data_IF_894486107865
#
_entry.id   IF_894486107865
#
_cell.length_a   1.000
_cell.length_b   1.000
_cell.length_c   1.000
_cell.angle_alpha   90.00
_cell.angle_beta   90.00
_cell.angle_gamma   90.00
#
_symmetry.space_group_name_H-M   'P 1'
#
loop_
_entity.id
_entity.type
_entity.pdbx_description
1 polymer ?
#
# COMPACT_ATOMS: atom_id res chain seq x y z
N UNK A 1 -36.00 -20.56 -16.48
CA UNK A 1 -35.09 -20.46 -16.62
C UNK A 1 -34.86 -18.97 -15.75
N UNK A 2 -33.99 -19.00 -15.37
CA UNK A 2 -33.16 -17.60 -14.56
C UNK A 2 -32.59 -16.77 -15.51
N UNK A 3 -32.70 -15.52 -15.66
CA UNK A 3 -31.54 -14.55 -16.33
C UNK A 3 -29.91 -14.66 -15.66
N UNK A 4 -28.80 -14.56 -16.10
CA UNK A 4 -27.49 -14.86 -15.73
C UNK A 4 -26.74 -13.46 -16.59
N UNK A 5 -25.68 -13.34 -16.14
CA UNK A 5 -24.48 -12.33 -16.85
C UNK A 5 -23.94 -12.98 -17.74
N UNK A 6 -23.73 -14.88 -17.32
CA UNK A 6 -22.33 -15.44 -17.77
C UNK A 6 -22.68 -16.33 -18.06
N UNK A 7 -22.18 -16.86 -19.66
CA UNK A 7 -22.77 -18.29 -19.68
C UNK A 7 -21.51 -19.38 -20.29
N UNK A 8 -21.39 -20.56 -20.15
CA UNK A 8 -20.29 -21.33 -20.96
C UNK A 8 -21.30 -21.80 -22.17
N UNK A 9 -21.00 -22.02 -23.22
CA UNK A 9 -21.93 -22.46 -23.73
C UNK A 9 -21.06 -23.45 -24.72
N UNK A 10 -21.82 -24.85 -25.77
CA UNK A 10 -21.25 -25.82 -26.78
C UNK A 10 -22.21 -25.29 -27.89
N UNK A 11 -21.67 -24.59 -29.18
CA UNK A 11 -22.32 -24.78 -30.27
C UNK A 11 -21.53 -26.09 -31.40
N UNK A 12 -21.98 -26.54 -31.04
CA UNK A 12 -22.10 -27.67 -32.19
C UNK A 12 -22.59 -27.59 -33.91
N UNK A 13 -21.26 -28.11 -34.57
CA UNK A 13 -21.33 -27.53 -36.13
C UNK A 13 -21.64 -28.61 -36.90
N UNK A 14 -22.44 -28.26 -37.71
CA UNK A 14 -24.17 -29.48 -38.37
C UNK A 14 -22.79 -29.05 -39.86
N UNK A 15 -23.22 -29.83 -40.97
CA UNK A 15 -23.07 -30.14 -42.23
C UNK A 15 -23.79 -28.35 -42.86
N UNK A 16 -23.90 -27.65 -42.13
CA UNK A 16 -24.44 -26.56 -43.61
C UNK A 16 -24.31 -25.47 -42.30
N UNK A 17 -22.75 -24.84 -41.28
CA UNK A 17 -22.63 -24.14 -40.69
C UNK A 17 -22.56 -22.80 -40.91
N UNK A 18 -23.35 -21.82 -40.16
CA UNK A 18 -23.95 -20.63 -40.48
C UNK A 18 -22.52 -20.06 -39.69
N UNK A 19 -21.87 -20.75 -38.64
CA UNK A 19 -20.35 -20.05 -37.97
C UNK A 19 -19.38 -20.98 -38.54
N UNK A 20 -18.36 -20.57 -39.20
CA UNK A 20 -17.24 -21.78 -39.14
C UNK A 20 -16.05 -20.87 -38.79
N UNK A 21 -14.66 -21.46 -39.19
CA UNK A 21 -13.61 -21.01 -38.77
C UNK A 21 -13.48 -19.99 -39.92
N UNK A 22 -13.77 -19.90 -41.01
CA UNK A 22 -13.43 -18.58 -41.95
C UNK A 22 -14.10 -16.99 -41.70
N UNK A 23 -15.20 -17.76 -40.72
CA UNK A 23 -16.71 -16.27 -40.71
C UNK A 23 -16.89 -15.90 -39.18
N UNK A 24 -16.31 -16.87 -38.33
CA UNK A 24 -16.18 -16.46 -37.01
C UNK A 24 -16.00 -15.14 -36.37
N UNK A 25 -14.76 -14.49 -36.96
CA UNK A 25 -14.73 -13.30 -36.08
C UNK A 25 -14.82 -11.83 -37.14
N UNK A 26 -15.76 -11.99 -38.26
CA UNK A 26 -16.74 -11.47 -38.76
C UNK A 26 -18.14 -11.40 -38.27
N UNK A 27 -18.26 -12.61 -37.83
CA UNK A 27 -19.79 -12.70 -37.03
C UNK A 27 -19.61 -12.00 -35.76
N UNK A 28 -18.46 -12.18 -34.93
CA UNK A 28 -17.97 -11.56 -33.58
C UNK A 28 -18.11 -9.70 -34.10
N UNK A 29 -17.74 -9.35 -34.81
CA UNK A 29 -17.58 -8.18 -34.97
C UNK A 29 -18.84 -7.50 -35.58
N UNK A 30 -20.18 -8.24 -35.64
CA UNK A 30 -21.29 -7.59 -36.13
C UNK A 30 -22.33 -7.53 -35.09
N UNK A 31 -21.52 -8.36 -33.88
CA UNK A 31 -22.53 -8.23 -32.23
C UNK A 31 -22.74 -6.79 -31.53
N UNK A 32 -24.13 -7.38 -31.00
CA UNK A 32 -24.03 -5.43 -30.22
C UNK A 32 -22.75 -5.52 -29.37
N UNK A 33 -22.34 -4.73 -28.99
CA UNK A 33 -20.88 -4.93 -27.89
C UNK A 33 -21.84 -3.40 -26.93
N UNK A 34 -23.22 -3.18 -27.03
CA UNK A 34 -24.18 -2.72 -25.65
C UNK A 34 -24.41 -3.58 -24.80
N UNK A 35 -24.81 -5.02 -25.52
CA UNK A 35 -25.10 -6.00 -25.29
C UNK A 35 -24.03 -7.28 -24.35
N UNK A 36 -22.84 -7.36 -25.12
CA UNK A 36 -22.16 -7.93 -25.05
C UNK A 36 -20.54 -7.94 -24.65
N UNK A 37 -20.57 -8.09 -23.20
CA UNK A 37 -19.17 -7.22 -22.78
C UNK A 37 -18.00 -8.14 -23.22
N UNK A 38 -18.42 -9.27 -23.46
CA UNK A 38 -17.10 -10.36 -23.72
C UNK A 38 -17.77 -11.39 -24.29
N UNK A 39 -17.44 -12.08 -25.23
CA UNK A 39 -17.37 -13.70 -26.14
C UNK A 39 -16.21 -13.87 -26.11
N UNK A 40 -16.08 -15.34 -25.92
CA UNK A 40 -14.99 -15.80 -26.51
C UNK A 40 -15.17 -17.15 -27.06
N UNK A 41 -14.76 -17.72 -28.36
CA UNK A 41 -14.79 -19.46 -28.93
C UNK A 41 -13.75 -19.92 -29.59
N UNK A 42 -13.44 -21.22 -28.84
CA UNK A 42 -12.45 -21.83 -29.49
C UNK A 42 -12.85 -23.35 -30.84
N UNK A 43 -12.84 -23.48 -31.24
CA UNK A 43 -12.86 -24.67 -32.17
C UNK A 43 -12.30 -26.14 -31.56
N UNK A 44 -12.69 -27.16 -30.94
CA UNK A 44 -12.47 -28.41 -30.76
C UNK A 44 -12.93 -29.38 -31.19
N UNK A 45 -12.08 -30.21 -30.80
CA UNK A 45 -12.61 -32.14 -31.30
C UNK A 45 -13.12 -32.11 -29.57
N UNK A 46 -14.29 -33.07 -29.66
CA UNK A 46 -14.73 -34.02 -28.87
C UNK A 46 -14.15 -34.97 -28.66
N UNK A 47 -13.41 -35.56 -27.23
CA UNK A 47 -12.71 -36.90 -27.30
C UNK A 47 -13.20 -37.62 -27.50
N UNK A 48 -14.61 -37.95 -27.18
CA UNK A 48 -15.01 -39.28 -27.32
C UNK A 48 -16.40 -39.74 -28.43
N UNK A 49 -16.40 -38.65 -29.50
CA UNK A 49 -17.10 -38.73 -30.63
C UNK A 49 -16.80 -38.19 -32.08
N UNK A 50 -15.55 -37.66 -31.93
CA UNK A 50 -14.73 -36.72 -32.94
C UNK A 50 -15.15 -35.48 -33.84
N UNK A 51 -16.45 -35.35 -33.09
CA UNK A 51 -17.53 -34.32 -33.07
C UNK A 51 -16.15 -32.90 -33.19
N UNK A 52 -16.88 -31.87 -34.12
CA UNK A 52 -16.57 -30.39 -33.95
C UNK A 52 -17.49 -29.70 -33.37
N UNK A 53 -16.76 -28.78 -32.58
CA UNK A 53 -17.71 -27.93 -31.74
C UNK A 53 -16.79 -26.47 -31.36
N UNK A 54 -17.67 -25.41 -31.11
CA UNK A 54 -17.26 -24.19 -30.49
C UNK A 54 -17.24 -24.64 -28.82
N UNK A 55 -16.35 -24.22 -27.79
CA UNK A 55 -16.44 -24.42 -26.79
C UNK A 55 -16.30 -22.87 -26.81
N UNK A 56 -17.39 -22.04 -25.68
CA UNK A 56 -17.72 -20.93 -25.93
C UNK A 56 -17.83 -20.58 -24.15
N UNK A 57 -17.47 -18.96 -24.53
CA UNK A 57 -17.93 -18.08 -22.42
C UNK A 57 -18.49 -16.99 -23.40
N UNK A 58 -19.76 -16.46 -22.78
CA UNK A 58 -20.10 -15.31 -23.29
C UNK A 58 -20.30 -14.69 -21.49
N UNK A 59 -20.17 -13.10 -21.36
CA UNK A 59 -20.12 -11.79 -20.52
C UNK A 59 -21.29 -11.07 -21.50
N UNK A 60 -22.47 -10.75 -20.28
CA UNK A 60 -23.53 -9.85 -21.03
C UNK A 60 -23.41 -8.34 -19.76
N UNK A 61 -23.71 -7.42 -20.54
CA UNK A 61 -23.38 -6.34 -19.24
C UNK A 61 -24.57 -6.32 -18.66
N UNK A 62 -25.59 -6.80 -18.93
CA UNK A 62 -26.78 -6.99 -17.64
C UNK A 62 -27.42 -8.58 -18.09
N UNK A 63 -28.39 -8.82 -17.24
CA UNK A 63 -28.20 -10.13 -17.56
C UNK A 63 -29.74 -10.64 -18.23
N UNK A 64 -29.24 -11.66 -19.16
CA UNK A 64 -30.34 -12.53 -20.14
C UNK A 64 -30.72 -13.71 -19.82
N UNK A 65 -31.60 -14.43 -20.67
CA UNK A 65 -31.98 -15.86 -20.79
C UNK A 65 -30.58 -16.21 -21.97
N UNK A 66 -30.74 -17.59 -21.31
CA UNK A 66 -29.33 -18.32 -22.23
C UNK A 66 -29.91 -18.52 -23.59
N UNK A 67 -31.03 -18.97 -23.44
CA UNK A 67 -31.66 -18.79 -24.79
C UNK A 67 -31.92 -17.61 -25.92
N UNK A 68 -31.12 -16.78 -24.91
CA UNK A 68 -30.81 -14.84 -26.45
C UNK A 68 -29.53 -15.91 -27.48
N UNK A 69 -28.35 -16.48 -26.75
CA UNK A 69 -27.31 -16.88 -27.36
C UNK A 69 -26.97 -17.38 -28.77
N UNK A 70 -28.82 -18.11 -28.98
CA UNK A 70 -29.06 -18.78 -30.14
C UNK A 70 -29.21 -17.69 -31.19
N UNK A 71 -29.80 -16.90 -30.59
CA UNK A 71 -30.45 -15.77 -31.61
C UNK A 71 -29.43 -14.48 -31.93
N UNK A 72 -28.40 -14.43 -31.33
CA UNK A 72 -27.30 -13.58 -31.21
C UNK A 72 -26.46 -13.70 -31.86
N UNK A 73 -26.00 -15.13 -32.01
CA UNK A 73 -25.39 -15.80 -33.11
C UNK A 73 -25.61 -16.32 -34.75
N UNK A 74 -27.57 -16.06 -34.53
CA UNK A 74 -27.81 -16.75 -35.62
C UNK A 74 -27.96 -17.75 -36.06
N UNK A 75 -27.81 -19.04 -34.79
CA UNK A 75 -27.61 -20.22 -35.08
C UNK A 75 -29.35 -21.31 -34.22
N UNK A 76 -29.45 -22.00 -35.29
CA UNK A 76 -30.29 -23.30 -34.58
C UNK A 76 -30.29 -23.31 -32.82
N UNK A 77 -31.77 -23.12 -32.06
CA UNK A 77 -31.57 -23.77 -30.86
C UNK A 77 -31.10 -24.94 -30.37
N UNK A 78 -31.05 -25.71 -31.57
CA UNK A 78 -31.06 -27.22 -31.11
C UNK A 78 -29.01 -27.40 -31.18
N UNK A 79 -28.72 -26.46 -32.60
CA UNK A 79 -27.21 -26.89 -31.83
C UNK A 79 -26.91 -26.20 -30.77
N UNK A 80 -27.09 -25.54 -29.58
CA UNK A 80 -26.36 -25.02 -29.07
C UNK A 80 -26.82 -25.26 -27.65
N UNK A 81 -25.82 -26.02 -26.63
CA UNK A 81 -26.16 -26.19 -25.27
C UNK A 81 -25.63 -25.08 -24.21
N UNK A 82 -26.13 -24.57 -23.39
CA UNK A 82 -26.01 -23.82 -22.25
C UNK A 82 -25.70 -23.87 -20.85
N UNK A 83 -25.22 -23.46 -20.10
CA UNK A 83 -25.30 -23.41 -18.55
C UNK A 83 -24.81 -22.03 -18.38
N UNK A 84 -25.41 -21.69 -17.14
CA UNK A 84 -24.82 -20.32 -16.20
C UNK A 84 -22.83 -20.70 -15.68
N UNK A 85 -22.23 -19.57 -15.81
CA UNK A 85 -21.15 -20.00 -15.58
C UNK A 85 -20.75 -20.00 -14.35
N UNK A 86 -20.02 -21.36 -14.03
CA UNK A 86 -19.18 -21.01 -12.25
C UNK A 86 -18.08 -20.50 -12.73
N UNK A 87 -17.78 -20.15 -11.55
CA UNK A 87 -16.81 -19.42 -10.97
C UNK A 87 -15.95 -17.88 -11.68
N UNK A 88 -15.14 -18.08 -11.78
CA UNK A 88 -14.41 -16.31 -11.91
C UNK A 88 -14.52 -16.21 -13.68
N UNK A 89 -14.02 -15.10 -14.07
CA UNK A 89 -13.94 -15.18 -15.73
C UNK A 89 -12.59 -15.75 -16.39
N UNK A 90 -11.52 -15.08 -15.43
CA UNK A 90 -10.57 -15.86 -15.81
C UNK A 90 -10.38 -17.03 -15.93
N UNK A 91 -10.89 -18.19 -14.84
CA UNK A 91 -11.44 -19.47 -14.62
C UNK A 91 -11.87 -19.93 -16.56
N UNK A 92 -13.23 -19.18 -16.48
CA UNK A 92 -13.92 -19.63 -17.94
C UNK A 92 -13.40 -19.17 -19.03
N UNK A 93 -12.14 -18.11 -19.46
CA UNK A 93 -11.68 -18.18 -20.00
C UNK A 93 -10.64 -19.05 -20.18
N UNK A 94 -9.72 -19.19 -19.78
CA UNK A 94 -8.97 -20.36 -19.69
C UNK A 94 -9.55 -21.78 -19.85
N UNK A 95 -10.74 -21.82 -19.71
CA UNK A 95 -11.46 -23.21 -20.11
C UNK A 95 -11.23 -23.30 -21.46
N UNK A 96 -12.15 -22.17 -22.04
CA UNK A 96 -12.29 -21.85 -23.20
C UNK A 96 -11.12 -21.52 -24.19
N UNK A 97 -10.30 -21.59 -23.58
CA UNK A 97 -8.73 -21.29 -24.40
C UNK A 97 -7.72 -22.39 -24.33
N UNK A 98 -7.82 -23.87 -23.92
CA UNK A 98 -6.75 -24.81 -23.28
C UNK A 98 -6.84 -25.09 -24.71
N UNK A 99 -4.82 -25.69 -24.65
CA UNK A 99 -4.58 -26.33 -25.52
C UNK A 99 -5.03 -27.53 -26.54
N UNK A 100 -5.01 -28.33 -25.01
CA UNK A 100 -5.14 -30.03 -25.31
C UNK A 100 -6.41 -30.38 -26.40
N UNK A 101 -7.26 -29.56 -26.56
CA UNK A 101 -8.03 -30.14 -27.73
C UNK A 101 -8.07 -29.32 -28.42
N UNK A 102 -8.02 -28.14 -28.78
CA UNK A 102 -7.94 -26.47 -29.65
C UNK A 102 -7.62 -27.30 -31.35
N UNK A 103 -8.53 -27.45 -31.91
CA UNK A 103 -8.56 -27.00 -33.56
C UNK A 103 -8.05 -25.38 -34.19
N UNK A 104 -8.55 -25.08 -33.71
CA UNK A 104 -8.07 -23.35 -34.22
C UNK A 104 -8.95 -22.10 -33.36
N UNK A 105 -8.57 -21.04 -33.09
CA UNK A 105 -9.02 -20.22 -32.42
C UNK A 105 -8.03 -20.13 -31.45
N UNK A 106 -8.45 -19.45 -30.00
CA UNK A 106 -9.67 -18.61 -29.74
C UNK A 106 -9.69 -17.60 -30.28
N UNK A 107 -11.04 -17.46 -31.03
CA UNK A 107 -11.08 -16.06 -31.28
C UNK A 107 -12.33 -14.99 -30.16
N UNK A 108 -12.32 -14.01 -30.53
CA UNK A 108 -12.67 -12.83 -29.00
C UNK A 108 -13.67 -11.48 -29.21
N UNK A 109 -14.52 -11.11 -28.64
CA UNK A 109 -14.94 -9.35 -28.64
C UNK A 109 -14.70 -9.68 -27.33
N UNK A 110 -14.62 -7.69 -27.00
CA UNK A 110 -14.85 -7.26 -26.23
C UNK A 110 -13.33 -7.73 -24.55
N UNK A 111 -13.39 -7.39 -23.99
CA UNK A 111 -12.65 -7.59 -22.56
C UNK A 111 -12.90 -8.50 -21.96
N UNK A 112 -12.60 -9.23 -21.27
CA UNK A 112 -13.55 -10.46 -19.96
C UNK A 112 -13.58 -9.03 -18.79
N UNK A 113 -14.92 -9.38 -17.84
CA UNK A 113 -14.50 -8.82 -16.63
C UNK A 113 -13.54 -8.95 -15.43
N UNK A 114 -12.87 -8.27 -15.00
CA UNK A 114 -11.93 -8.44 -14.00
C UNK A 114 -13.17 -8.54 -12.89
N UNK A 115 -12.43 -10.37 -12.20
CA UNK A 115 -13.42 -10.46 -11.12
C UNK A 115 -13.32 -9.61 -9.87
N UNK A 116 -14.72 -9.88 -9.02
CA UNK A 116 -14.92 -9.36 -8.08
C UNK A 116 -13.94 -9.67 -6.89
N UNK A 117 -12.60 -9.28 -7.46
CA UNK A 117 -11.64 -9.98 -6.30
C UNK A 117 -10.07 -9.47 -7.09
N UNK A 118 -9.97 -9.11 -7.99
CA UNK A 118 -8.78 -8.29 -8.73
C UNK A 118 -8.89 -6.75 -8.02
N UNK A 119 -8.43 -6.12 -6.91
CA UNK A 119 -8.50 -5.00 -6.68
C UNK A 119 -7.47 -4.12 -7.46
N UNK A 120 -7.54 -4.06 -8.42
CA UNK A 120 -6.74 -3.15 -9.26
C UNK A 120 -6.28 -1.80 -8.65
N UNK A 121 -6.99 -1.39 -7.48
CA UNK A 121 -6.72 -0.11 -7.14
C UNK A 121 -5.42 -0.48 -5.79
N UNK A 122 -5.70 -1.34 -5.03
CA UNK A 122 -4.64 -2.03 -4.01
C UNK A 122 -3.91 -2.07 -4.86
N UNK A 123 -3.30 -2.50 -6.04
CA UNK A 123 -2.56 -3.10 -6.96
C UNK A 123 -1.50 -1.91 -7.07
N UNK A 124 -2.32 -1.10 -7.87
CA UNK A 124 -1.73 -0.18 -8.30
C UNK A 124 -1.23 0.94 -7.27
N UNK A 125 -1.73 0.84 -5.89
CA UNK A 125 -1.11 1.72 -4.52
C UNK A 125 0.24 1.24 -4.17
N UNK A 126 0.30 -0.50 -4.41
CA UNK A 126 1.63 -1.47 -3.77
C UNK A 126 2.69 -0.54 -5.38
N UNK A 127 2.67 -1.28 -6.36
CA UNK A 127 3.22 -0.46 -7.35
C UNK A 127 3.95 1.04 -7.15
N UNK A 128 3.14 1.87 -6.87
CA UNK A 128 3.21 3.02 -6.48
C UNK A 128 3.96 3.51 -5.08
N UNK A 129 3.63 2.47 -4.06
CA UNK A 129 4.69 2.49 -3.13
C UNK A 129 6.41 2.07 -3.43
N UNK A 130 6.24 0.83 -4.04
CA UNK A 130 7.81 0.41 -4.61
C UNK A 130 8.37 1.01 -5.25
N UNK A 131 7.88 2.09 -6.35
CA UNK A 131 8.31 3.10 -7.00
C UNK A 131 8.73 4.49 -6.60
N UNK A 132 7.77 4.85 -5.28
CA UNK A 132 7.87 6.05 -5.24
C UNK A 132 7.52 6.31 -3.72
N UNK A 133 7.26 5.25 -2.76
CA UNK A 133 6.99 5.49 -1.16
C UNK A 133 5.31 5.74 -0.65
N UNK A 134 5.58 5.38 0.57
CA UNK A 134 4.28 5.63 1.06
C UNK A 134 3.28 6.76 1.19
N UNK A 135 4.28 7.87 0.92
CA UNK A 135 3.90 9.44 1.01
C UNK A 135 3.32 9.60 -0.79
N UNK A 136 4.28 9.16 -2.01
CA UNK A 136 3.18 9.81 -2.92
C UNK A 136 2.23 8.76 -3.03
N UNK A 137 2.42 7.33 -2.30
CA UNK A 137 1.04 6.47 -2.47
C UNK A 137 -0.57 7.06 -2.19
N UNK A 138 0.05 7.94 -0.80
CA UNK A 138 -1.37 8.84 -0.41
C UNK A 138 -1.56 9.73 -0.92
N UNK A 139 -0.57 10.78 -1.98
CA UNK A 139 -1.08 11.43 -2.80
C UNK A 139 -1.90 11.07 -4.05
N UNK A 140 -1.73 9.91 -4.42
CA UNK A 140 -1.91 9.50 -6.08
C UNK A 140 -3.09 8.59 -5.46
N UNK A 141 -3.07 8.03 -4.55
CA UNK A 141 -4.25 7.21 -4.22
C UNK A 141 -5.50 7.02 -2.74
N UNK A 142 -5.41 8.53 -2.39
CA UNK A 142 -6.19 8.94 -1.49
C UNK A 142 -7.32 7.94 -0.56
N UNK A 143 -8.17 7.40 -1.28
CA UNK A 143 -9.16 6.52 -0.90
C UNK A 143 -8.29 5.24 -0.10
N UNK A 144 -7.54 4.55 -1.45
CA UNK A 144 -7.20 3.10 -1.27
C UNK A 144 -6.02 3.38 0.23
N UNK A 145 -5.85 4.93 0.36
CA UNK A 145 -4.73 4.79 1.37
C UNK A 145 -5.02 4.71 2.79
N UNK A 146 -6.35 5.71 2.67
CA UNK A 146 -7.22 5.71 4.03
C UNK A 146 -7.38 4.57 4.07
N UNK A 147 -8.35 3.86 3.70
CA UNK A 147 -8.72 2.30 3.81
C UNK A 147 -7.89 1.38 4.02
N UNK A 148 -6.57 1.30 3.48
CA UNK A 148 -5.56 0.18 3.77
C UNK A 148 -4.02 1.26 4.12
N UNK A 149 -4.30 1.78 4.93
CA UNK A 149 -2.52 2.35 5.79
C UNK A 149 -2.29 1.43 6.53
N UNK A 150 -2.51 0.99 7.23
CA UNK A 150 -1.88 0.01 7.71
C UNK A 150 -0.68 -1.33 7.48
N UNK A 151 -1.42 -1.85 6.14
CA UNK A 151 -1.64 -2.70 5.42
C UNK A 151 -0.62 -2.33 4.24
N UNK A 152 -0.59 -0.99 3.71
CA UNK A 152 0.76 -0.29 2.83
C UNK A 152 1.62 -0.04 3.68
N UNK A 153 1.81 0.61 5.09
CA UNK A 153 2.96 0.51 5.67
C UNK A 153 3.82 -0.14 6.16
N UNK A 154 3.14 -1.33 6.49
CA UNK A 154 3.30 -2.72 6.91
C UNK A 154 4.17 -3.24 4.99
N UNK A 155 3.45 -3.05 4.12
CA UNK A 155 4.19 -3.44 2.27
C UNK A 155 5.39 -2.77 2.74
N UNK A 156 5.15 -1.17 2.66
CA UNK A 156 6.50 -0.37 2.78
C UNK A 156 7.82 -0.86 3.57
N UNK A 157 7.35 -1.22 4.94
CA UNK A 157 8.22 -1.13 5.71
C UNK A 157 9.28 -2.10 5.01
N UNK A 158 8.58 -3.62 4.76
CA UNK A 158 9.52 -4.85 3.76
C UNK A 158 10.19 -4.78 2.77
N UNK A 159 9.71 -4.46 1.78
CA UNK A 159 10.06 -3.68 0.39
C UNK A 159 11.14 -2.91 0.19
N UNK A 160 11.71 -1.42 1.60
CA UNK A 160 12.17 -0.48 1.84
C UNK A 160 12.57 -0.85 3.09
N UNK A 161 13.72 -1.62 3.75
CA UNK A 161 14.10 -1.78 4.52
C UNK A 161 14.90 -0.36 4.90
N UNK A 162 14.64 0.09 6.39
CA UNK A 162 15.23 1.10 6.72
C UNK A 162 16.51 1.22 6.44
N UNK A 163 17.07 2.70 6.09
CA UNK A 163 18.68 2.89 5.77
C UNK A 163 19.35 2.91 6.90
N UNK A 164 20.37 2.01 7.20
CA UNK A 164 21.05 1.59 8.32
C UNK A 164 22.39 2.60 8.46
N UNK A 165 22.64 3.62 7.74
CA UNK A 165 23.97 4.33 7.07
C UNK A 165 23.97 5.50 8.64
N UNK A 166 24.78 5.49 9.12
CA UNK A 166 25.82 6.25 10.59
C UNK A 166 24.98 7.83 9.60
N UNK A 167 24.45 8.54 10.72
CA UNK A 167 24.07 10.34 10.14
C UNK A 167 24.33 10.71 11.45
N UNK A 168 25.54 11.24 12.11
CA UNK A 168 25.84 11.98 12.81
C UNK A 168 24.47 13.55 13.25
N UNK A 169 24.07 13.55 14.55
CA UNK A 169 22.96 13.74 14.42
C UNK A 169 23.73 15.72 15.25
N UNK A 170 22.96 16.57 14.92
CA UNK A 170 23.10 17.79 15.50
C UNK A 170 22.43 17.70 16.61
N UNK A 171 23.01 18.01 18.33
CA UNK A 171 22.18 18.09 19.29
C UNK A 171 22.58 18.97 20.32
N UNK A 172 21.50 19.92 20.82
CA UNK A 172 22.13 21.58 20.80
C UNK A 172 20.76 21.46 22.56
N UNK A 173 21.28 21.87 23.29
CA UNK A 173 21.66 21.89 24.65
C UNK A 173 21.54 23.07 25.22
N UNK A 174 20.25 23.99 25.53
CA UNK A 174 20.30 24.95 26.38
C UNK A 174 19.84 25.10 27.86
N UNK A 175 20.33 25.02 28.95
CA UNK A 175 20.37 24.77 30.19
C UNK A 175 20.59 26.03 31.11
N UNK A 176 20.12 26.43 32.03
CA UNK A 176 20.14 27.45 33.11
C UNK A 176 18.62 27.37 34.39
N UNK A 177 19.08 28.53 35.08
CA UNK A 177 17.79 28.41 35.86
C UNK A 177 16.63 28.90 35.19
N UNK A 178 14.81 28.98 36.03
CA UNK A 178 13.83 28.71 35.08
C UNK A 178 13.69 30.55 34.91
N UNK A 179 13.02 30.11 33.75
CA UNK A 179 12.96 32.12 33.49
C UNK A 179 14.31 32.95 32.71
N UNK A 180 15.40 32.10 32.37
CA UNK A 180 16.30 32.54 31.23
C UNK A 180 16.06 32.76 29.77
N UNK A 181 14.65 32.40 30.25
CA UNK A 181 14.14 32.41 27.83
C UNK A 181 14.62 31.06 27.25
N UNK A 182 15.53 29.83 27.86
CA UNK A 182 15.85 28.69 27.23
C UNK A 182 14.34 27.86 26.03
N UNK A 183 13.97 28.24 26.23
CA UNK A 183 12.35 27.70 25.48
C UNK A 183 12.23 28.96 24.22
N UNK A 184 11.97 30.41 24.80
CA UNK A 184 11.53 31.38 23.75
C UNK A 184 13.26 31.11 22.95
N UNK A 185 14.34 30.98 23.45
CA UNK A 185 16.14 30.74 22.73
C UNK A 185 15.40 29.61 21.52
N UNK A 186 15.15 28.93 21.75
CA UNK A 186 15.05 27.68 21.27
C UNK A 186 14.08 27.76 20.06
N UNK A 187 12.89 27.93 20.12
CA UNK A 187 11.90 28.82 19.32
C UNK A 187 12.31 29.88 18.06
N UNK A 188 13.37 30.65 19.02
CA UNK A 188 13.19 31.78 17.99
C UNK A 188 14.56 31.92 17.04
N UNK A 189 15.83 31.20 17.58
CA UNK A 189 17.06 30.80 16.84
C UNK A 189 16.67 29.53 16.37
N UNK A 190 16.11 28.71 16.20
CA UNK A 190 15.69 27.46 15.33
C UNK A 190 14.53 27.66 14.23
N UNK A 191 13.91 28.47 14.29
CA UNK A 191 12.39 29.11 13.87
C UNK A 191 11.71 28.29 14.14
N UNK A 192 11.46 27.58 14.72
CA UNK A 192 10.67 26.50 15.45
C UNK A 192 9.19 27.10 15.40
N UNK A 193 9.14 29.02 15.80
CA UNK A 193 7.81 29.62 15.88
C UNK A 193 6.77 29.31 14.37
N UNK A 194 7.69 29.21 13.06
CA UNK A 194 7.10 28.67 11.76
C UNK A 194 6.57 26.76 11.36
N UNK A 195 6.34 26.24 12.87
CA UNK A 195 6.14 24.61 12.55
C UNK A 195 7.54 24.10 12.15
N UNK A 196 7.00 22.96 11.91
CA UNK A 196 7.88 22.01 11.00
C UNK A 196 8.88 21.02 12.16
N UNK A 197 8.47 21.25 13.51
CA UNK A 197 9.45 20.49 14.21
C UNK A 197 8.43 19.68 14.73
N UNK A 198 8.62 18.60 15.58
CA UNK A 198 8.69 17.62 16.67
C UNK A 198 8.76 17.83 18.37
N UNK A 199 7.75 18.24 19.26
CA UNK A 199 8.25 18.22 20.26
C UNK A 199 7.84 16.92 21.05
N UNK A 200 8.90 16.53 21.85
CA UNK A 200 9.09 15.04 22.26
C UNK A 200 7.90 14.80 23.52
N UNK A 201 7.27 14.03 23.81
CA UNK A 201 6.58 13.39 25.19
C UNK A 201 7.84 13.82 26.33
N UNK A 202 7.06 14.82 27.30
CA UNK A 202 7.29 14.57 28.93
C UNK A 202 6.57 13.57 29.74
N UNK A 203 7.08 12.30 29.21
CA UNK A 203 6.32 11.00 29.79
C UNK A 203 6.44 11.13 31.84
N UNK A 204 5.28 11.22 32.29
CA UNK A 204 5.29 11.15 33.83
C UNK A 204 5.35 9.63 34.26
N UNK A 205 4.65 8.66 33.49
CA UNK A 205 5.12 6.81 33.99
C UNK A 205 4.79 6.32 32.82
N UNK A 206 5.61 4.90 32.73
CA UNK A 206 5.20 3.82 32.04
C UNK A 206 5.60 4.50 30.28
N UNK A 207 4.98 3.84 29.27
CA UNK A 207 5.66 3.27 28.14
C UNK A 207 5.56 5.03 27.50
N UNK A 208 7.16 5.28 26.56
CA UNK A 208 6.95 6.99 26.36
C UNK A 208 6.58 6.04 24.61
N UNK A 209 5.27 7.04 24.19
CA UNK A 209 4.95 7.17 23.14
C UNK A 209 5.08 8.60 22.24
N UNK A 210 5.81 8.29 21.01
CA UNK A 210 6.31 9.67 20.06
C UNK A 210 5.02 9.97 19.29
N UNK A 211 3.64 10.00 19.56
CA UNK A 211 2.70 10.23 19.15
C UNK A 211 2.52 11.71 18.46
N UNK A 212 1.79 11.42 16.98
CA UNK A 212 2.14 12.67 16.26
C UNK A 212 3.58 12.63 15.62
N UNK A 213 4.55 12.38 16.13
CA UNK A 213 5.96 12.10 15.49
C UNK A 213 5.74 11.87 13.90
N UNK A 214 5.87 12.79 12.71
CA UNK A 214 5.80 12.09 11.02
C UNK A 214 7.50 11.95 10.27
N UNK A 215 8.40 12.35 11.17
CA UNK A 215 9.57 12.22 10.32
C UNK A 215 9.82 13.49 10.59
N UNK A 216 9.85 14.73 11.05
CA UNK A 216 10.02 16.25 11.45
C UNK A 216 11.83 15.87 11.73
N UNK A 217 12.60 16.78 11.10
CA UNK A 217 13.92 16.64 10.99
C UNK A 217 14.48 17.49 12.45
N UNK A 218 13.93 18.46 12.56
CA UNK A 218 13.75 18.73 14.14
C UNK A 218 12.90 18.45 15.26
N UNK A 219 13.77 18.07 16.46
CA UNK A 219 12.83 17.89 17.44
C UNK A 219 13.42 18.59 18.68
N UNK A 220 12.27 18.86 19.41
CA UNK A 220 12.64 19.58 20.77
C UNK A 220 12.00 18.77 22.20
N UNK A 221 12.98 18.54 23.26
CA UNK A 221 13.12 18.22 24.14
C UNK A 221 12.86 19.71 25.53
N UNK A 222 11.86 19.62 25.72
CA UNK A 222 11.85 21.01 26.25
C UNK A 222 11.45 20.10 28.14
N UNK A 223 11.94 21.43 28.49
CA UNK A 223 12.11 21.09 30.07
C UNK A 223 12.54 19.84 30.40
N UNK A 224 13.85 19.42 29.79
CA UNK A 224 14.23 18.03 29.82
C UNK A 224 14.81 17.29 31.79
N UNK A 225 14.22 16.95 32.04
CA UNK A 225 14.39 16.51 33.38
C UNK A 225 15.86 14.88 33.76
N UNK A 226 16.53 14.95 32.73
CA UNK A 226 16.79 13.66 32.71
C UNK A 226 16.27 11.97 32.78
N UNK A 227 17.09 11.65 33.85
CA UNK A 227 16.43 10.04 34.16
C UNK A 227 14.99 10.24 34.80
N UNK A 228 14.47 11.39 35.21
CA UNK A 228 13.49 10.92 35.64
C UNK A 228 12.34 10.81 34.61
N UNK A 229 12.27 11.34 33.47
CA UNK A 229 11.59 11.52 32.01
C UNK A 229 12.12 10.64 30.92
N UNK A 230 13.58 9.93 30.77
CA UNK A 230 13.93 8.89 29.92
C UNK A 230 14.82 8.50 31.02
N UNK A 231 15.49 7.00 30.60
CA UNK A 231 15.87 6.17 31.16
C UNK A 231 17.29 6.59 30.02
N UNK A 232 18.69 6.35 30.80
CA UNK A 232 19.70 6.77 29.73
C UNK A 232 20.27 5.64 27.94
N UNK A 233 19.48 4.60 28.61
CA UNK A 233 19.98 3.68 27.58
C UNK A 233 18.79 3.99 26.53
N UNK A 234 17.80 4.68 26.17
CA UNK A 234 16.75 4.90 25.48
C UNK A 234 17.01 6.24 25.10
N UNK A 235 17.23 6.80 26.17
CA UNK A 235 18.07 8.12 25.61
C UNK A 235 18.79 8.44 24.69
N UNK A 236 20.44 7.91 24.72
CA UNK A 236 21.48 7.30 24.01
C UNK A 236 20.97 7.29 22.61
N UNK A 237 19.74 6.05 22.97
CA UNK A 237 19.74 5.50 21.11
C UNK A 237 19.35 6.83 20.64
N UNK A 238 17.92 7.65 20.98
CA UNK A 238 17.30 8.63 20.23
C UNK A 238 17.99 9.76 20.04
N UNK A 239 19.56 9.89 20.78
CA UNK A 239 20.63 10.94 19.80
C UNK A 239 21.99 10.48 19.12
N UNK A 240 21.68 9.15 19.33
CA UNK A 240 22.55 8.26 18.26
C UNK A 240 21.93 8.57 17.11
N UNK A 241 23.12 8.59 15.89
CA UNK A 241 23.19 8.66 14.64
C UNK A 241 22.72 7.37 13.87
N UNK A 242 22.49 6.66 13.95
CA UNK A 242 21.42 5.26 13.93
C UNK A 242 19.97 5.23 13.58
N UNK A 243 20.06 5.32 12.68
CA UNK A 243 18.41 5.36 12.64
C UNK A 243 17.72 3.90 13.08
N UNK A 244 16.66 4.36 14.21
CA UNK A 244 15.48 3.21 15.19
C UNK A 244 14.34 4.05 14.82
N UNK A 245 13.11 3.02 15.38
CA UNK A 245 11.87 2.88 15.60
C UNK A 245 11.66 3.53 16.58
N UNK A 246 10.84 4.34 16.43
CA UNK A 246 10.45 4.79 17.80
C UNK A 246 8.40 3.97 18.24
N UNK A 247 8.02 3.87 18.98
CA UNK A 247 6.32 3.30 19.19
C UNK A 247 5.68 4.79 19.01
N UNK A 248 4.35 4.43 18.62
CA UNK A 248 3.20 5.61 18.31
C UNK A 248 2.24 4.40 19.49
N UNK A 249 1.10 5.75 19.30
CA UNK A 249 0.06 4.13 19.65
C UNK A 249 -0.47 3.77 18.04
N UNK A 250 -0.56 2.51 17.85
CA UNK A 250 -0.98 1.48 16.97
C UNK A 250 -0.09 1.06 16.03
N UNK A 251 1.48 1.67 16.34
CA UNK A 251 2.56 0.66 15.68
C UNK A 251 4.04 1.67 16.10
N UNK A 252 5.05 1.54 14.95
CA UNK A 252 6.02 2.50 14.99
C UNK A 252 6.30 3.34 13.95
N UNK A 253 7.03 4.19 14.03
CA UNK A 253 7.64 5.41 13.00
C UNK A 253 8.91 5.29 13.12
N UNK A 254 9.88 5.43 11.98
CA UNK A 254 11.02 5.63 11.76
C UNK A 254 11.73 6.86 12.61
N UNK A 255 12.39 7.27 13.54
CA UNK A 255 13.06 8.18 14.31
C UNK A 255 14.28 8.68 13.60
N UNK A 256 14.19 9.72 12.97
CA UNK A 256 15.04 10.28 11.94
C UNK A 256 15.74 11.52 11.90
N UNK A 257 14.73 12.57 12.91
CA UNK A 257 15.35 13.81 13.22
C UNK A 257 17.20 13.73 13.18
N UNK A 258 17.51 15.17 12.00
CA UNK A 258 18.72 15.86 11.92
C UNK A 258 19.37 16.39 13.51
N UNK A 259 18.47 17.49 14.01
CA UNK A 259 18.91 17.65 14.68
C UNK A 259 17.80 17.79 15.49
N UNK A 260 18.52 17.84 17.19
CA UNK A 260 17.92 17.86 18.76
C UNK A 260 18.32 18.73 19.47
N UNK A 261 17.03 19.25 19.97
CA UNK A 261 17.31 20.55 20.60
C UNK A 261 16.99 20.24 21.77
N UNK A 262 17.05 20.45 23.12
CA UNK A 262 16.97 20.08 24.41
C UNK A 262 16.92 21.26 25.31
N UNK A 263 16.02 21.99 26.00
CA UNK A 263 16.06 22.72 26.82
C UNK A 263 16.25 22.25 28.36
N UNK A 264 16.53 22.42 29.51
CA UNK A 264 16.71 22.25 30.79
C UNK A 264 17.09 22.97 32.37
N UNK A 265 16.54 22.65 33.14
CA UNK A 265 17.02 23.75 34.32
C UNK A 265 18.13 23.02 34.73
N UNK A 266 18.42 21.62 34.17
CA UNK A 266 19.57 20.63 35.39
C UNK A 266 20.70 21.07 34.01
N UNK A 267 22.00 21.18 34.51
CA UNK A 267 23.08 20.84 33.81
C UNK A 267 23.03 19.80 33.25
N UNK A 268 23.87 19.40 31.73
CA UNK A 268 23.83 17.89 31.72
C UNK A 268 24.59 16.94 32.42
N UNK A 269 25.27 17.47 33.25
CA UNK A 269 26.06 16.47 34.18
C UNK A 269 25.24 16.19 35.31
N UNK A 270 23.87 16.62 35.59
CA UNK A 270 22.69 16.10 36.58
C UNK A 270 21.60 15.63 36.28
N UNK A 271 21.21 15.29 34.86
CA UNK A 271 20.78 14.85 34.18
C UNK A 271 20.88 13.01 34.99
N UNK A 272 21.59 12.48 35.16
CA UNK A 272 21.44 10.93 35.48
C UNK A 272 22.73 10.33 36.51
N UNK A 273 22.03 11.19 37.23
CA UNK A 273 23.30 10.84 38.97
C UNK A 273 23.12 9.52 39.25
N UNK A 274 24.33 9.00 39.55
CA UNK A 274 24.41 7.71 39.75
C UNK A 274 24.43 6.44 38.44
N UNK A 275 24.59 6.90 37.59
CA UNK A 275 25.40 6.10 36.39
C UNK A 275 26.65 5.98 36.18
N UNK A 276 27.37 5.67 35.67
CA UNK A 276 28.90 4.97 35.40
C UNK A 276 29.53 6.17 34.94
N UNK A 277 31.08 6.57 35.20
CA UNK A 277 31.37 7.78 34.42
C UNK A 277 31.58 7.53 32.84
N UNK A 278 31.54 6.37 32.25
CA UNK A 278 31.55 5.63 30.79
C UNK A 278 30.32 5.53 30.17
N UNK A 279 28.95 5.46 30.98
CA UNK A 279 28.03 5.90 30.54
C UNK A 279 27.22 7.34 30.44
N UNK A 280 27.93 8.18 31.46
CA UNK A 280 27.78 9.63 31.56
C UNK A 280 28.85 10.07 30.22
N UNK A 281 29.71 9.49 29.82
CA UNK A 281 30.97 10.22 28.42
C UNK A 281 29.87 9.71 27.50
N UNK A 282 28.99 8.57 27.23
CA UNK A 282 28.40 8.62 26.52
C UNK A 282 27.48 9.47 25.82
N UNK A 283 26.74 10.39 26.97
CA UNK A 283 25.97 11.03 26.17
C UNK A 283 26.91 12.16 26.25
N UNK A 284 27.72 12.56 26.94
CA UNK A 284 28.34 14.05 26.63
C UNK A 284 28.72 13.80 24.96
N UNK A 285 29.20 12.81 25.12
CA UNK A 285 30.06 12.81 23.63
C UNK A 285 29.01 13.36 22.22
N UNK A 286 27.69 12.66 22.70
CA UNK A 286 26.48 12.92 21.37
C UNK A 286 25.80 14.47 21.49
N UNK A 287 26.18 15.24 22.94
CA UNK A 287 26.25 16.65 22.64
C UNK A 287 27.12 17.43 22.01
N UNK A 288 26.37 18.04 20.48
CA UNK A 288 26.92 18.75 20.19
C UNK A 288 27.74 19.93 20.40
N UNK A 289 26.77 20.57 20.69
CA UNK A 289 26.79 22.32 21.21
C UNK A 289 25.65 22.98 23.04
N UNK A 290 26.41 22.75 23.71
CA UNK A 290 25.97 22.89 25.38
C UNK A 290 26.30 24.49 25.56
N UNK A 291 25.13 25.01 25.86
CA UNK A 291 25.24 26.40 26.69
C UNK A 291 24.11 26.94 27.88
N UNK A 292 25.06 27.56 28.76
CA UNK A 292 24.42 27.67 30.07
C UNK A 292 23.56 29.21 29.38
N UNK A 293 22.41 29.34 29.96
CA UNK A 293 21.89 30.50 29.54
C UNK A 293 21.54 31.16 31.41
N UNK A 294 22.23 32.58 31.28
CA UNK A 294 21.85 33.47 32.32
C UNK A 294 20.86 34.58 32.30
N UNK A 295 20.61 34.64 33.50
CA UNK A 295 19.51 35.70 33.53
C UNK A 295 20.50 36.61 33.23
N UNK A 296 19.92 37.43 32.09
CA UNK A 296 21.06 39.16 32.24
C UNK A 296 20.11 39.93 32.97
N UNK A 297 20.44 40.68 33.87
CA UNK A 297 20.12 41.45 34.99
C UNK A 297 19.32 43.18 34.17
#
# INVERSE_FOLDING_TARGET
MSKARRYLFTLWLHNQDIINEENVQSTLDQLDRELIRFLILQLELCPGTNRRHFQCYVEFTRPQLGTRIARLLGVPSDSLRFEVARGSSSQNVNYCSKEESRLAGPWQLGTPSTGQGARSDLATACETIKSYGLKRCAEDHPATFVKYVKGLSAYESIIRPPDVSFKAKEVIVRWGEPGTGKTRFAYETYGLSNGGFYRAPAPTKGTIWFDGYQGESTVLFDDYGGASLYPLSMFLQLLDGYRMQVPVKGGFVPWKPDRIIITSNLAPQQWYLGESPQQAEALYRRLTDVQELIKND
#
